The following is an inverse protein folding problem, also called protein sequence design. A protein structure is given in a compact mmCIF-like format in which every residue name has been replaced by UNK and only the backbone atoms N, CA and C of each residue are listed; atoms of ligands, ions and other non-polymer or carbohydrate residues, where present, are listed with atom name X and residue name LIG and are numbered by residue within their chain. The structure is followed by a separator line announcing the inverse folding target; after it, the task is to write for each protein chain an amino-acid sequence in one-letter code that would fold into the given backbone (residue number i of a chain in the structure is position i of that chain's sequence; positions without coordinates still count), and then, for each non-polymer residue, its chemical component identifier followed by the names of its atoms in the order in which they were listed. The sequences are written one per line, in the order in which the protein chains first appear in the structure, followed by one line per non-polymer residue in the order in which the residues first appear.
data_IF_248434720975
#
_entry.id   IF_248434720975
#
_cell.length_a   1.000
_cell.length_b   1.000
_cell.length_c   1.000
_cell.angle_alpha   90.00
_cell.angle_beta   90.00
_cell.angle_gamma   90.00
#
_symmetry.space_group_name_H-M   'P 1'
#
loop_
_entity.id
_entity.type
_entity.pdbx_description
1 polymer ?
#
# COMPACT_ATOMS: atom_id res chain seq x y z
N UNK A 1 17.33 18.71 -3.95
CA UNK A 1 18.52 18.31 -3.49
C UNK A 1 18.88 17.14 -3.95
N UNK A 2 20.42 16.79 -4.33
CA UNK A 2 20.93 15.50 -4.93
C UNK A 2 21.16 14.95 -3.86
N UNK A 3 21.92 13.65 -3.49
CA UNK A 3 21.81 12.75 -2.55
C UNK A 3 22.35 11.41 -2.90
N UNK A 4 23.97 11.39 -3.05
CA UNK A 4 24.12 9.48 -3.16
C UNK A 4 23.86 8.82 -1.90
N UNK A 5 23.31 7.91 -2.77
CA UNK A 5 22.78 7.03 -1.15
C UNK A 5 23.48 5.66 -1.71
N UNK A 6 24.74 5.05 -1.26
CA UNK A 6 25.52 4.07 -2.02
C UNK A 6 25.64 4.50 -3.25
N UNK A 7 25.70 3.10 -4.38
CA UNK A 7 25.90 3.78 -5.87
C UNK A 7 24.83 4.16 -6.00
N UNK A 8 23.16 4.71 -5.84
CA UNK A 8 22.33 5.02 -6.49
C UNK A 8 21.91 6.30 -6.41
N UNK A 9 22.05 7.14 -6.87
CA UNK A 9 21.91 8.56 -7.71
C UNK A 9 20.49 9.02 -6.66
N UNK A 10 19.66 10.11 -6.03
CA UNK A 10 18.79 11.14 -5.16
C UNK A 10 18.05 11.60 -5.35
N UNK A 11 17.52 12.04 -5.88
CA UNK A 11 16.96 13.64 -6.19
C UNK A 11 16.13 14.21 -4.78
N UNK A 12 16.18 14.45 -4.15
CA UNK A 12 14.78 15.02 -3.23
C UNK A 12 14.10 16.24 -4.06
N UNK A 13 12.98 16.30 -4.15
CA UNK A 13 12.12 17.11 -4.37
C UNK A 13 11.28 17.58 -3.46
N UNK A 14 11.76 18.69 -2.71
CA UNK A 14 11.01 19.55 -1.64
C UNK A 14 9.90 20.95 -2.06
N UNK A 15 9.75 21.11 -2.80
CA UNK A 15 8.71 22.38 -3.49
C UNK A 15 7.27 21.60 -4.02
N UNK A 16 6.26 22.24 -3.79
CA UNK A 16 4.70 21.97 -4.51
C UNK A 16 4.99 21.97 -5.89
N UNK A 17 5.82 23.46 -6.31
CA UNK A 17 5.55 23.32 -7.78
C UNK A 17 6.60 22.05 -8.51
N UNK A 18 7.82 21.58 -8.00
CA UNK A 18 8.29 20.92 -8.76
C UNK A 18 7.70 19.28 -8.51
N UNK A 19 7.40 18.94 -7.44
CA UNK A 19 6.25 17.77 -7.30
C UNK A 19 5.31 17.77 -8.10
N UNK A 20 4.81 18.80 -8.38
CA UNK A 20 4.00 19.18 -9.50
C UNK A 20 3.87 18.51 -11.26
N UNK A 21 5.12 19.45 -10.99
CA UNK A 21 5.97 19.32 -12.87
C UNK A 21 6.25 17.74 -12.95
N UNK A 22 7.03 17.31 -11.79
CA UNK A 22 7.29 15.78 -11.75
C UNK A 22 6.21 14.83 -11.81
N UNK A 23 5.56 14.64 -11.09
CA UNK A 23 4.03 13.66 -10.64
C UNK A 23 3.19 14.24 -11.86
N UNK A 24 2.76 15.25 -12.46
CA UNK A 24 1.93 15.81 -13.38
C UNK A 24 1.99 15.72 -14.51
N UNK A 25 3.26 16.92 -14.78
CA UNK A 25 3.34 17.26 -16.12
C UNK A 25 4.50 16.42 -17.17
N UNK A 26 5.31 15.85 -16.01
CA UNK A 26 6.08 14.76 -16.86
C UNK A 26 6.25 13.08 -16.15
N UNK A 27 4.82 13.13 -15.39
CA UNK A 27 4.89 11.65 -14.72
C UNK A 27 5.28 10.22 -15.89
N UNK A 28 5.58 10.48 -16.89
CA UNK A 28 5.43 9.54 -17.97
C UNK A 28 7.09 9.01 -18.17
N UNK A 29 8.26 10.26 -17.65
CA UNK A 29 9.57 9.88 -16.86
C UNK A 29 9.90 9.80 -15.88
N UNK A 30 9.16 9.91 -14.98
CA UNK A 30 9.28 9.51 -13.72
C UNK A 30 8.03 8.52 -12.52
N UNK A 31 7.17 7.86 -13.54
CA UNK A 31 6.78 6.67 -13.68
C UNK A 31 7.16 5.43 -12.87
N UNK A 32 7.99 5.22 -12.97
CA UNK A 32 8.95 3.95 -12.94
C UNK A 32 9.66 3.40 -11.40
N UNK A 33 9.62 2.46 -10.87
CA UNK A 33 9.83 2.29 -9.87
C UNK A 33 11.04 1.73 -9.54
N UNK A 34 11.61 1.92 -8.74
CA UNK A 34 12.94 1.58 -8.66
C UNK A 34 13.48 0.00 -8.21
N UNK A 35 13.48 -0.85 -9.19
CA UNK A 35 13.34 -2.41 -9.02
C UNK A 35 14.77 -2.87 -9.17
N UNK A 36 15.71 -1.88 -8.91
CA UNK A 36 17.47 -2.52 -9.02
C UNK A 36 18.14 -2.55 -8.13
N UNK A 37 17.20 -2.60 -6.85
CA UNK A 37 17.80 -2.73 -5.64
C UNK A 37 17.48 -4.51 -5.11
N UNK A 38 18.21 -5.30 -4.67
CA UNK A 38 18.35 -6.41 -4.00
C UNK A 38 16.61 -6.81 -3.38
N UNK A 39 16.93 -5.77 -2.17
CA UNK A 39 15.34 -5.86 -1.72
C UNK A 39 13.98 -6.08 -2.09
N UNK A 40 13.92 -4.66 -3.46
CA UNK A 40 12.95 -4.67 -4.21
C UNK A 40 12.27 -6.31 -4.85
N UNK A 41 13.86 -6.48 -5.35
CA UNK A 41 13.51 -7.67 -6.61
C UNK A 41 13.22 -8.84 -5.72
N UNK A 42 13.94 -9.16 -4.09
CA UNK A 42 12.82 -10.49 -3.56
C UNK A 42 11.73 -10.03 -2.93
N UNK A 43 11.16 -9.30 -2.47
CA UNK A 43 10.15 -9.01 -2.07
C UNK A 43 8.84 -8.67 -3.38
N UNK A 44 9.33 -8.42 -3.94
CA UNK A 44 8.22 -7.90 -5.35
C UNK A 44 8.23 -9.26 -6.68
N UNK A 45 9.03 -9.95 -6.21
CA UNK A 45 9.15 -11.40 -7.36
C UNK A 45 9.76 -10.81 -8.38
N UNK A 46 10.48 -9.86 -8.04
CA UNK A 46 11.11 -9.36 -9.60
C UNK A 46 10.49 -8.46 -10.05
N UNK A 47 10.02 -7.73 -9.55
CA UNK A 47 9.10 -6.52 -10.16
C UNK A 47 7.58 -6.61 -10.55
N UNK A 48 7.50 -7.90 -10.49
CA UNK A 48 5.44 -8.57 -10.69
C UNK A 48 4.82 -8.42 -9.97
N UNK A 49 4.87 -7.34 -9.07
CA UNK A 49 3.87 -6.83 -8.01
C UNK A 49 3.59 -5.21 -8.84
N UNK A 50 1.80 -5.00 -8.78
CA UNK A 50 1.37 -3.76 -8.79
C UNK A 50 2.46 -2.85 -8.63
N UNK A 51 2.81 -2.98 -7.58
CA UNK A 51 3.84 -1.74 -7.06
C UNK A 51 4.96 -1.08 -7.29
N UNK A 52 5.73 -2.45 -7.99
CA UNK A 52 7.06 -2.42 -8.50
C UNK A 52 7.02 -2.68 -9.64
N UNK A 53 6.23 -3.14 -10.34
CA UNK A 53 6.38 -3.37 -11.90
C UNK A 53 6.64 -2.18 -12.50
N UNK A 54 7.37 -2.30 -13.94
CA UNK A 54 7.93 -1.28 -14.84
C UNK A 54 6.63 -0.73 -15.28
N UNK A 55 6.30 0.47 -15.88
CA UNK A 55 5.13 0.95 -16.59
C UNK A 55 5.00 0.69 -17.79
N UNK A 56 4.15 -0.22 -18.24
CA UNK A 56 3.92 -0.61 -19.31
C UNK A 56 2.66 -1.49 -19.58
N UNK A 57 2.51 -2.28 -20.45
CA UNK A 57 1.57 -3.41 -20.63
C UNK A 57 1.12 -4.41 -19.55
N UNK A 58 1.77 -4.87 -19.46
CA UNK A 58 2.25 -5.51 -18.03
C UNK A 58 1.15 -5.07 -17.21
N UNK A 59 1.95 -4.07 -16.46
CA UNK A 59 1.57 -2.94 -15.45
C UNK A 59 -0.13 -2.71 -15.77
N UNK A 60 -0.37 -2.02 -16.83
CA UNK A 60 -1.40 -1.63 -17.14
C UNK A 60 -2.44 -2.43 -16.69
N UNK A 61 -1.88 -3.78 -17.60
CA UNK A 61 -2.76 -4.90 -17.44
C UNK A 61 -3.88 -5.09 -15.95
N UNK A 62 -2.72 -5.13 -14.71
CA UNK A 62 -2.90 -5.36 -13.34
C UNK A 62 -3.34 -4.39 -12.79
N UNK A 63 -3.20 -3.28 -13.37
CA UNK A 63 -4.27 -2.12 -12.74
C UNK A 63 -5.20 -1.71 -13.51
N UNK A 64 -5.85 -2.43 -14.24
CA UNK A 64 -7.00 -2.96 -14.66
C UNK A 64 -7.76 -3.84 -13.90
N UNK A 65 -7.06 -5.21 -13.79
CA UNK A 65 -7.59 -5.80 -13.25
C UNK A 65 -7.72 -5.63 -11.49
N UNK A 66 -7.08 -4.40 -10.96
CA UNK A 66 -7.03 -4.64 -9.39
C UNK A 66 -8.22 -3.38 -9.58
N UNK A 67 -8.21 -2.27 -10.61
CA UNK A 67 -9.53 -1.22 -10.46
C UNK A 67 -10.98 -1.60 -10.73
N UNK A 68 -10.97 -2.87 -11.75
CA UNK A 68 -11.97 -3.35 -12.20
C UNK A 68 -13.07 -4.47 -11.13
N UNK A 69 -11.76 -5.74 -10.62
CA UNK A 69 -12.73 -6.82 -9.75
C UNK A 69 -12.03 -6.58 -8.55
N UNK A 70 -11.33 -5.52 -7.79
CA UNK A 70 -10.98 -5.54 -6.32
C UNK A 70 -11.48 -4.19 -5.68
N UNK A 71 -11.37 -2.81 -6.93
CA UNK A 71 -11.24 -2.07 -6.07
C UNK A 71 -12.71 -0.82 -6.41
N UNK A 72 -13.69 -1.83 -7.31
CA UNK A 72 -14.97 -1.27 -6.96
C UNK A 72 -15.48 -0.70 -6.34
N UNK A 73 -16.52 0.17 -6.23
CA UNK A 73 -17.43 0.67 -5.28
C UNK A 73 -18.06 -0.33 -4.52
N UNK A 74 -19.00 -0.84 -5.34
CA UNK A 74 -19.15 -2.59 -4.69
C UNK A 74 -18.43 -3.34 -4.22
N UNK A 75 -17.32 -3.84 -4.74
CA UNK A 75 -16.61 -4.57 -4.13
C UNK A 75 -16.07 -4.28 -2.87
N UNK A 76 -15.72 -2.89 -2.84
CA UNK A 76 -15.53 -2.06 -1.27
C UNK A 76 -16.45 -1.86 -0.25
N UNK A 77 -17.40 -1.74 -0.66
CA UNK A 77 -18.90 -2.38 0.40
C UNK A 77 -19.38 -3.53 0.72
N UNK A 78 -18.58 -4.51 -0.24
CA UNK A 78 -19.29 -5.88 0.40
C UNK A 78 -18.19 -6.40 1.35
N UNK A 79 -16.65 -5.66 1.70
CA UNK A 79 -16.26 -6.00 2.48
C UNK A 79 -16.39 -5.34 3.95
N UNK A 80 -17.85 -4.47 4.19
CA UNK A 80 -17.95 -3.61 5.14
C UNK A 80 -17.86 -4.54 6.08
N UNK A 81 -19.12 -5.70 6.34
CA UNK A 81 -19.14 -6.44 7.50
C UNK A 81 -17.72 -7.10 7.92
N UNK A 82 -16.66 -7.32 7.33
CA UNK A 82 -15.40 -7.85 7.73
C UNK A 82 -15.12 -6.22 8.69
N UNK A 83 -15.01 -5.63 7.86
CA UNK A 83 -14.45 -3.96 8.93
C UNK A 83 -15.00 -4.09 9.94
N UNK A 84 -16.29 -4.30 9.95
CA UNK A 84 -17.46 -3.94 11.28
C UNK A 84 -16.81 -5.30 12.23
N UNK A 85 -16.91 -6.04 12.07
CA UNK A 85 -16.38 -6.95 13.31
C UNK A 85 -15.44 -6.77 13.62
N UNK A 86 -14.25 -7.03 12.79
CA UNK A 86 -12.72 -6.58 13.46
C UNK A 86 -12.45 -4.91 13.70
N UNK A 87 -12.92 -4.24 13.80
CA UNK A 87 -13.45 -3.02 14.94
C UNK A 87 -14.17 -3.02 15.75
N UNK A 88 -15.21 -4.33 15.95
CA UNK A 88 -16.27 -4.68 17.07
C UNK A 88 -15.64 -4.97 17.88
N UNK A 89 -14.65 -6.30 17.62
CA UNK A 89 -13.59 -7.11 18.56
C UNK A 89 -12.74 -6.50 18.77
N UNK A 90 -11.99 -5.27 17.85
CA UNK A 90 -10.91 -4.92 19.09
C UNK A 90 -11.52 -3.65 19.83
N UNK A 91 -12.47 -3.36 19.61
CA UNK A 91 -13.70 -2.11 20.48
C UNK A 91 -13.65 -3.38 22.00
N UNK A 92 -13.95 -4.32 22.11
CA UNK A 92 -14.17 -5.36 23.10
C UNK A 92 -13.26 -5.47 23.90
N UNK A 93 -12.56 -5.79 22.92
CA UNK A 93 -11.10 -5.80 23.60
C UNK A 93 -10.23 -5.35 24.42
N UNK A 94 -10.73 -4.24 23.89
CA UNK A 94 -10.03 -2.51 24.90
C UNK A 94 -10.46 -2.73 25.50
N UNK A 95 -12.55 -2.58 25.73
CA UNK A 95 -12.98 -2.81 26.80
C UNK A 95 -12.67 -3.63 28.37
N UNK A 96 -13.15 -4.85 27.81
CA UNK A 96 -12.31 -6.12 28.53
C UNK A 96 -10.39 -5.67 29.48
N UNK A 97 -9.90 -5.20 28.90
CA UNK A 97 -9.16 -4.66 29.20
C UNK A 97 -8.80 -3.33 30.58
N UNK A 98 -9.77 -3.19 30.96
CA UNK A 98 -10.09 -1.92 31.82
C UNK A 98 -9.37 -2.26 33.25
N UNK A 99 -8.42 -1.13 33.13
CA UNK A 99 -7.47 -0.90 34.36
C UNK A 99 -6.00 -1.53 33.96
N UNK A 100 -5.90 -1.95 32.44
CA UNK A 100 -5.14 -2.63 32.52
C UNK A 100 -4.10 -1.84 31.22
N UNK A 101 -2.76 -1.36 30.99
CA UNK A 101 -2.48 -0.84 30.21
C UNK A 101 -2.25 -1.04 28.81
N UNK A 102 -2.89 -1.00 27.45
CA UNK A 102 -3.31 -0.94 26.21
C UNK A 102 -2.41 -0.87 25.00
N UNK A 103 -1.58 -1.49 24.87
CA UNK A 103 -0.61 -1.28 23.41
C UNK A 103 -1.79 -0.48 22.23
N UNK A 104 -1.94 -0.07 21.89
CA UNK A 104 -2.93 0.57 20.90
C UNK A 104 -2.48 0.13 19.66
N UNK A 105 -1.10 1.06 19.40
CA UNK A 105 -0.17 0.21 18.12
C UNK A 105 -0.64 -0.65 17.44
N UNK A 106 -0.35 -1.98 18.67
CA UNK A 106 -0.44 -3.00 18.30
C UNK A 106 -1.85 -3.50 17.95
N UNK A 107 -2.41 -2.89 18.49
CA UNK A 107 -4.35 -3.07 18.44
C UNK A 107 -4.69 -2.83 17.16
N UNK A 108 -4.06 -1.69 16.52
CA UNK A 108 -4.76 -0.48 15.22
C UNK A 108 -3.63 -1.92 14.26
N UNK A 109 -2.57 -2.82 14.40
CA UNK A 109 -1.49 -3.19 13.44
C UNK A 109 -2.57 -4.63 12.94
N UNK A 110 -3.11 -5.01 14.35
CA UNK A 110 -3.92 -6.18 14.34
C UNK A 110 -5.24 -6.39 13.19
N UNK A 111 -5.60 -4.96 13.85
CA UNK A 111 -7.00 -4.75 13.02
C UNK A 111 -6.91 -4.56 12.06
N UNK A 112 -5.73 -3.77 11.18
CA UNK A 112 -5.32 -3.38 9.68
C UNK A 112 -5.09 -4.81 8.64
N UNK A 113 -4.60 -5.30 9.87
CA UNK A 113 -3.91 -6.50 8.63
C UNK A 113 -4.93 -7.87 9.23
N UNK A 114 -5.81 -7.76 10.12
CA UNK A 114 -6.83 -8.35 10.41
C UNK A 114 -7.99 -8.45 9.13
N UNK A 115 -8.20 -7.23 8.69
CA UNK A 115 -9.19 -6.48 7.73
C UNK A 115 -8.40 -7.21 6.41
N UNK A 116 -6.87 -7.07 5.98
CA UNK A 116 -6.66 -7.12 5.05
C UNK A 116 -7.03 -8.54 4.30
N UNK A 117 -6.19 -9.40 5.64
CA UNK A 117 -6.12 -10.86 5.52
C UNK A 117 -7.66 -11.18 5.08
N UNK A 118 -8.83 -11.37 5.77
CA UNK A 118 -10.11 -11.73 5.73
C UNK A 118 -10.67 -11.11 3.99
N UNK A 119 -10.41 -9.93 3.86
CA UNK A 119 -10.86 -9.39 2.79
C UNK A 119 -10.32 -10.29 1.48
N UNK A 120 -8.74 -10.55 1.32
CA UNK A 120 -7.86 -11.25 0.58
C UNK A 120 -8.24 -12.54 0.40
N UNK A 121 -8.41 -13.50 1.35
CA UNK A 121 -8.75 -14.99 1.58
C UNK A 121 -9.65 -15.43 1.85
N UNK A 122 -10.78 -14.29 2.32
CA UNK A 122 -12.11 -14.85 2.70
C UNK A 122 -11.92 -15.92 3.97
N UNK A 123 -10.96 -15.61 4.45
CA UNK A 123 -11.02 -16.40 6.43
C UNK A 123 -11.54 -15.62 7.32
#
# INVERSE_FOLDING_TARGET
MHLQLGEVSHIIVSSPEMALEIMKTQDLNFIDRPHETLFARIITYNGTSVSFAAYGDYWRQLMKICTMELLTTKRVQSFRFIRQEEVSEMVKTISESEGFIVNLSKKIFSLTYGIAARAAFGM
#
